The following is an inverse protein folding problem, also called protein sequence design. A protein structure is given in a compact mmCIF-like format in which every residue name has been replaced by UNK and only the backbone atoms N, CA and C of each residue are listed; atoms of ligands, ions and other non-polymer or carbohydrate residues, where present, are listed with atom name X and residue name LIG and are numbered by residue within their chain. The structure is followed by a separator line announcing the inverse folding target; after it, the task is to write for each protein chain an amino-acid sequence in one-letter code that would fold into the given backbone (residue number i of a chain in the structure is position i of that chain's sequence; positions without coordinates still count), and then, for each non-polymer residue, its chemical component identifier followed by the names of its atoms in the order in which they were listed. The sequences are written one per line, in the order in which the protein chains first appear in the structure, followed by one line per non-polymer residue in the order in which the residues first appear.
data_IF_179433855824
#
_entry.id   IF_179433855824
#
_cell.length_a   1.000
_cell.length_b   1.000
_cell.length_c   1.000
_cell.angle_alpha   90.00
_cell.angle_beta   90.00
_cell.angle_gamma   90.00
#
_symmetry.space_group_name_H-M   'P 1'
#
loop_
_entity.id
_entity.type
_entity.pdbx_description
1 polymer ?
#
# COMPACT_ATOMS: atom_id res chain seq x y z
N UNK A 1 -4.83 -32.11 58.60
CA UNK A 1 -3.16 -31.99 59.24
C UNK A 1 -2.66 -30.47 59.09
N UNK A 2 -3.33 -29.53 60.16
CA UNK A 2 -2.67 -29.36 61.49
C UNK A 2 -1.61 -28.31 61.07
N UNK A 3 -1.54 -26.81 61.42
CA UNK A 3 -1.69 -26.13 62.63
C UNK A 3 -0.11 -25.71 63.11
N UNK A 4 -0.42 -24.82 63.46
CA UNK A 4 0.13 -24.03 64.88
C UNK A 4 1.78 -23.48 64.41
N UNK A 5 1.58 -22.02 64.78
CA UNK A 5 3.01 -21.55 65.68
C UNK A 5 3.72 -21.97 66.20
N UNK A 6 4.65 -21.38 66.66
CA UNK A 6 5.18 -20.83 68.15
C UNK A 6 5.48 -19.72 68.27
N UNK A 7 5.05 -19.37 69.92
CA UNK A 7 5.14 -19.37 71.21
C UNK A 7 7.02 -18.73 71.19
N UNK A 8 7.42 -17.65 72.45
CA UNK A 8 6.66 -17.12 72.88
C UNK A 8 8.10 -16.19 73.82
N UNK A 9 7.85 -14.92 74.39
CA UNK A 9 8.67 -14.45 75.50
C UNK A 9 8.00 -13.06 75.75
N UNK A 10 7.42 -12.82 76.63
CA UNK A 10 7.84 -12.95 78.11
C UNK A 10 7.99 -10.66 78.67
N UNK A 11 7.30 -10.48 79.01
CA UNK A 11 7.65 -9.35 80.39
C UNK A 11 8.60 -8.41 80.21
N UNK A 12 7.81 -7.08 79.71
CA UNK A 12 8.40 -6.10 80.41
C UNK A 12 7.17 -5.16 80.67
N UNK A 13 6.92 -5.18 82.55
CA UNK A 13 5.76 -3.91 82.66
C UNK A 13 6.24 -3.16 82.88
N UNK A 14 6.24 -1.66 82.45
CA UNK A 14 6.29 -0.45 83.28
C UNK A 14 5.01 0.97 82.45
N UNK A 15 4.21 0.35 83.70
CA UNK A 15 3.54 1.50 83.73
C UNK A 15 4.30 2.78 84.04
N UNK A 16 4.20 3.61 83.06
CA UNK A 16 4.87 5.27 83.24
C UNK A 16 2.93 5.60 82.69
N UNK A 17 1.75 5.50 83.29
CA UNK A 17 0.62 6.81 83.28
C UNK A 17 1.42 7.48 83.27
N UNK A 18 1.43 8.70 81.93
CA UNK A 18 1.13 9.94 81.59
C UNK A 18 0.30 9.84 80.81
N UNK A 19 -0.61 10.21 81.53
CA UNK A 19 -2.03 11.11 81.13
C UNK A 19 -1.33 12.02 80.46
N UNK A 20 -1.55 12.09 79.35
CA UNK A 20 -1.32 13.19 78.49
C UNK A 20 -2.93 14.03 78.37
N UNK A 21 -3.13 14.70 78.82
CA UNK A 21 -4.46 15.50 78.54
C UNK A 21 -4.62 16.16 77.46
N UNK A 22 -5.58 14.94 76.54
CA UNK A 22 -5.54 15.22 75.17
C UNK A 22 -6.66 16.18 74.91
N UNK A 23 -5.99 17.13 74.74
CA UNK A 23 -6.75 18.29 74.71
C UNK A 23 -7.78 18.29 73.51
N UNK A 24 -8.90 18.47 73.54
CA UNK A 24 -9.88 18.65 72.68
C UNK A 24 -10.16 19.13 71.03
N UNK A 25 -8.75 20.44 71.30
CA UNK A 25 -8.12 20.72 70.01
C UNK A 25 -7.34 20.02 69.00
N UNK A 26 -6.18 18.47 69.82
CA UNK A 26 -5.49 17.17 69.33
C UNK A 26 -6.52 16.49 68.44
N UNK A 27 -7.68 15.98 69.14
CA UNK A 27 -8.91 14.97 68.37
C UNK A 27 -9.45 15.63 67.48
N UNK A 28 -9.99 17.06 67.37
CA UNK A 28 -10.36 17.56 66.28
C UNK A 28 -9.61 17.92 65.14
N UNK A 29 -8.32 18.25 65.30
CA UNK A 29 -7.33 18.11 64.11
C UNK A 29 -6.90 16.90 63.62
N UNK A 30 -6.66 15.80 64.44
CA UNK A 30 -6.74 14.72 63.71
C UNK A 30 -7.88 13.90 63.02
N UNK A 31 -8.83 14.37 63.65
CA UNK A 31 -10.49 14.44 62.45
C UNK A 31 -11.10 14.47 61.56
N UNK A 32 -10.05 16.31 61.43
CA UNK A 32 -9.65 17.23 60.12
C UNK A 32 -8.90 16.20 59.20
N UNK A 33 -7.51 16.14 59.42
CA UNK A 33 -6.72 15.46 58.70
C UNK A 33 -7.09 14.04 58.42
N UNK A 34 -7.57 13.04 58.69
CA UNK A 34 -8.35 12.11 58.70
C UNK A 34 -9.54 12.22 57.62
N UNK A 35 -10.46 13.57 57.58
CA UNK A 35 -11.22 13.68 56.42
C UNK A 35 -10.43 14.08 55.37
N UNK A 36 -9.42 14.93 55.69
CA UNK A 36 -8.70 15.46 54.33
C UNK A 36 -8.16 14.34 53.49
N UNK A 37 -7.36 13.38 54.57
CA UNK A 37 -6.68 11.95 53.42
C UNK A 37 -7.92 10.94 52.85
N UNK A 38 -8.96 11.08 53.90
CA UNK A 38 -10.13 10.04 52.85
C UNK A 38 -10.49 11.47 51.61
N UNK A 39 -10.93 12.07 51.54
CA UNK A 39 -10.68 13.04 50.22
C UNK A 39 -9.75 12.85 49.38
N UNK A 40 -8.63 12.90 49.44
CA UNK A 40 -7.31 12.53 49.01
C UNK A 40 -7.16 10.69 48.24
N UNK A 41 -7.96 9.97 49.33
CA UNK A 41 -7.57 8.49 48.65
C UNK A 41 -8.99 8.58 47.73
N UNK A 42 -9.95 9.37 47.95
CA UNK A 42 -11.14 9.47 46.55
C UNK A 42 -10.90 9.77 45.51
N UNK A 43 -10.08 10.92 45.84
CA UNK A 43 -9.47 11.64 44.22
C UNK A 43 -8.70 10.53 43.49
N UNK A 44 -7.82 10.27 44.50
CA UNK A 44 -6.61 9.25 44.14
C UNK A 44 -7.34 8.11 43.53
N UNK A 45 -8.21 7.47 43.89
CA UNK A 45 -8.75 6.50 43.29
C UNK A 45 -9.51 6.42 42.27
N UNK A 46 -10.03 7.56 41.79
CA UNK A 46 -10.55 8.04 40.98
C UNK A 46 -9.47 8.46 39.69
N UNK A 47 -9.17 9.20 40.15
CA UNK A 47 -7.40 9.28 39.27
C UNK A 47 -7.26 7.77 38.78
N UNK A 48 -7.01 6.79 39.35
CA UNK A 48 -6.59 5.50 39.36
C UNK A 48 -7.07 4.99 37.68
N UNK A 49 -8.90 4.98 38.54
CA UNK A 49 -9.93 4.11 38.25
C UNK A 49 -9.85 4.53 36.53
N UNK A 50 -9.67 6.27 36.45
CA UNK A 50 -9.39 6.77 34.98
C UNK A 50 -8.38 6.46 34.01
N UNK A 51 -7.37 6.53 34.64
CA UNK A 51 -5.81 6.24 34.29
C UNK A 51 -5.77 4.70 33.82
N UNK A 52 -6.25 3.76 34.59
CA UNK A 52 -6.49 2.51 34.08
C UNK A 52 -7.27 1.84 32.77
N UNK A 53 -8.83 3.00 32.80
CA UNK A 53 -9.81 2.94 31.60
C UNK A 53 -8.92 3.17 30.49
N UNK A 54 -8.15 4.03 30.94
CA UNK A 54 -7.06 4.74 29.64
C UNK A 54 -6.39 4.41 28.87
N UNK A 55 -5.89 3.64 29.90
CA UNK A 55 -4.43 2.44 29.43
C UNK A 55 -5.11 1.19 29.09
N UNK A 56 -6.35 0.62 29.10
CA UNK A 56 -6.97 -0.25 28.57
C UNK A 56 -7.48 -0.20 27.25
N UNK A 57 -8.11 1.04 27.27
CA UNK A 57 -8.40 1.64 25.60
C UNK A 57 -7.84 1.83 24.76
N UNK A 58 -6.34 2.34 25.29
CA UNK A 58 -5.00 2.33 24.23
C UNK A 58 -4.70 0.56 24.26
N UNK A 59 -4.59 0.18 24.94
CA UNK A 59 -4.03 -1.45 24.53
C UNK A 59 -4.59 -1.93 23.80
N UNK A 60 -6.19 -2.03 23.75
CA UNK A 60 -7.40 -1.93 23.07
C UNK A 60 -7.38 -1.77 21.34
N UNK A 61 -7.25 -0.39 21.21
CA UNK A 61 -6.61 0.44 20.10
C UNK A 61 -5.14 0.03 19.37
N UNK A 62 -4.30 0.06 20.48
CA UNK A 62 -3.16 -0.40 19.83
C UNK A 62 -2.91 -2.55 19.27
N UNK A 63 -3.83 -3.15 19.52
CA UNK A 63 -4.20 -4.49 19.62
C UNK A 63 -4.95 -4.58 18.08
N UNK A 64 -5.47 -3.86 17.94
CA UNK A 64 -6.21 -3.36 16.59
C UNK A 64 -5.34 -2.73 15.45
N UNK A 65 -4.12 -2.34 16.20
CA UNK A 65 -3.28 -1.86 14.50
C UNK A 65 -2.37 -2.56 14.81
N UNK A 66 -1.70 -3.74 15.90
CA UNK A 66 -0.35 -4.65 15.87
C UNK A 66 -0.78 -6.14 15.48
N UNK A 67 -1.66 -6.61 13.80
CA UNK A 67 -2.13 -7.81 14.03
C UNK A 67 -0.57 -7.87 12.56
N UNK A 68 0.00 -8.41 13.08
CA UNK A 68 1.43 -9.51 12.25
C UNK A 68 0.52 -9.52 11.33
N UNK A 69 1.36 -9.19 9.82
CA UNK A 69 0.68 -9.61 8.61
C UNK A 69 2.11 -10.89 8.13
N UNK A 70 1.35 -11.67 7.91
CA UNK A 70 2.57 -12.58 7.02
C UNK A 70 2.29 -12.68 5.68
N UNK A 71 2.89 -12.45 4.17
CA UNK A 71 2.21 -13.12 3.31
C UNK A 71 3.57 -13.91 2.69
N UNK A 72 3.16 -14.81 2.27
CA UNK A 72 3.30 -16.02 1.76
C UNK A 72 2.93 -15.47 -0.02
N UNK A 73 4.01 -15.85 -0.68
CA UNK A 73 4.43 -15.06 -2.22
C UNK A 73 4.54 -16.22 -2.77
N UNK A 74 3.35 -16.84 -3.92
CA UNK A 74 3.61 -17.94 -4.86
C UNK A 74 3.52 -17.09 -6.17
N UNK A 75 4.50 -16.47 -6.96
CA UNK A 75 4.02 -15.60 -7.87
C UNK A 75 3.66 -16.94 -9.06
N UNK A 76 2.26 -16.67 -9.71
CA UNK A 76 1.56 -17.44 -10.80
C UNK A 76 1.09 -16.60 -11.64
N UNK A 77 0.80 -15.50 -11.44
CA UNK A 77 0.06 -14.66 -11.67
C UNK A 77 0.59 -12.97 -12.04
N UNK A 78 1.09 -12.37 -12.79
CA UNK A 78 2.00 -11.56 -13.18
C UNK A 78 1.21 -10.29 -14.03
N UNK A 79 1.36 -9.11 -13.14
CA UNK A 79 0.42 -8.25 -13.83
C UNK A 79 1.38 -7.00 -14.42
N UNK A 80 1.74 -7.15 -15.53
CA UNK A 80 2.65 -5.45 -16.09
C UNK A 80 2.17 -4.33 -16.06
N UNK A 81 2.90 -3.57 -16.07
CA UNK A 81 2.47 -1.90 -16.17
C UNK A 81 2.75 -1.75 -17.45
N UNK A 82 2.37 -0.21 -18.22
CA UNK A 82 2.67 0.02 -19.69
C UNK A 82 4.15 0.00 -20.12
N UNK A 83 5.58 0.35 -19.02
CA UNK A 83 6.58 0.51 -19.22
C UNK A 83 7.14 -1.25 -18.41
N UNK A 84 6.77 -2.02 -18.24
CA UNK A 84 6.94 -3.24 -18.89
C UNK A 84 7.27 -3.66 -20.01
N UNK A 85 6.36 -3.39 -20.79
CA UNK A 85 6.19 -3.37 -22.18
C UNK A 85 6.97 -2.50 -23.58
N UNK A 86 6.93 -1.18 -23.08
CA UNK A 86 7.79 -0.04 -23.86
C UNK A 86 9.55 -0.68 -23.74
N UNK A 87 10.13 -0.76 -22.12
CA UNK A 87 11.56 -0.70 -22.12
C UNK A 87 11.27 -2.58 -21.71
N UNK A 88 10.94 -3.39 -21.13
CA UNK A 88 11.43 -4.81 -21.36
C UNK A 88 10.56 -5.69 -22.05
N UNK A 89 10.36 -5.59 -23.01
CA UNK A 89 9.21 -6.68 -24.32
C UNK A 89 10.14 -8.06 -24.41
N UNK A 90 11.41 -7.92 -24.30
CA UNK A 90 12.36 -8.91 -24.41
C UNK A 90 12.63 -10.18 -22.83
N UNK A 91 11.69 -9.75 -22.17
CA UNK A 91 11.69 -10.43 -20.29
C UNK A 91 10.46 -10.29 -20.46
N UNK A 92 9.41 -9.92 -20.69
CA UNK A 92 7.87 -9.84 -21.17
C UNK A 92 8.00 -11.37 -21.92
N UNK A 93 8.57 -11.70 -22.72
CA UNK A 93 8.77 -12.74 -24.24
C UNK A 93 9.29 -14.40 -23.30
N UNK A 94 10.24 -13.84 -22.27
CA UNK A 94 10.62 -14.89 -21.86
C UNK A 94 9.75 -15.36 -20.56
N UNK A 95 9.28 -14.43 -19.80
CA UNK A 95 7.77 -14.74 -19.03
C UNK A 95 6.80 -15.77 -19.55
N UNK A 96 5.85 -15.50 -20.73
CA UNK A 96 5.43 -16.12 -22.02
C UNK A 96 5.90 -17.57 -22.19
N UNK A 97 7.64 -17.55 -22.36
CA UNK A 97 7.73 -18.54 -23.07
C UNK A 97 7.79 -19.85 -21.65
N UNK A 98 7.78 -19.52 -20.53
CA UNK A 98 8.07 -19.98 -19.28
C UNK A 98 6.10 -20.92 -19.09
N UNK A 99 5.49 -20.71 -19.51
CA UNK A 99 3.97 -21.33 -19.53
C UNK A 99 4.13 -22.49 -19.31
N UNK A 100 3.00 -22.99 -18.62
CA UNK A 100 2.50 -22.38 -18.05
C UNK A 100 2.75 -22.36 -16.65
N UNK A 101 4.14 -21.96 -16.19
CA UNK A 101 4.90 -21.64 -15.05
C UNK A 101 3.97 -20.12 -14.41
N UNK A 102 4.16 -19.31 -15.49
CA UNK A 102 3.71 -17.98 -15.14
C UNK A 102 2.31 -17.51 -16.35
N UNK A 103 1.45 -16.72 -15.55
CA UNK A 103 0.48 -16.27 -16.85
C UNK A 103 0.46 -14.59 -16.95
N UNK A 104 0.92 -13.78 -18.07
CA UNK A 104 0.87 -12.36 -17.92
C UNK A 104 -0.70 -12.20 -18.02
N UNK A 105 -1.21 -11.42 -17.37
CA UNK A 105 -2.64 -10.86 -16.83
C UNK A 105 -2.30 -9.14 -16.79
N UNK A 106 -2.36 -8.92 -18.26
CA UNK A 106 -2.36 -7.70 -19.37
C UNK A 106 -3.55 -6.67 -18.82
N UNK A 107 -3.86 -5.51 -18.36
CA UNK A 107 -5.00 -4.77 -17.84
C UNK A 107 -5.37 -3.97 -19.02
N UNK A 108 -6.20 -4.25 -19.42
CA UNK A 108 -6.93 -3.20 -20.88
C UNK A 108 -6.53 -1.95 -20.68
N UNK A 109 -6.55 -1.14 -20.06
CA UNK A 109 -5.81 0.49 -19.68
C UNK A 109 -4.56 0.60 -19.98
N UNK A 110 -3.48 -0.71 -19.76
CA UNK A 110 -2.14 -0.49 -20.69
C UNK A 110 -1.99 -0.90 -22.11
N UNK A 111 -2.95 -1.56 -22.58
CA UNK A 111 -3.56 -2.00 -23.63
C UNK A 111 -3.76 -0.96 -24.69
N UNK A 112 -4.42 0.52 -23.74
CA UNK A 112 -4.79 1.31 -24.34
C UNK A 112 -3.67 2.47 -24.45
N UNK A 113 -3.24 2.21 -23.40
CA UNK A 113 -2.09 3.00 -23.49
C UNK A 113 -1.45 3.04 -24.76
N UNK A 114 -0.76 1.78 -24.83
CA UNK A 114 -0.11 1.20 -26.14
C UNK A 114 -0.17 1.54 -27.40
N UNK A 115 -1.80 1.56 -27.43
CA UNK A 115 -2.44 2.00 -28.77
C UNK A 115 -2.18 3.40 -28.62
N UNK A 116 -2.54 3.63 -27.50
CA UNK A 116 -1.93 5.67 -27.52
C UNK A 116 -0.63 5.72 -28.13
N UNK A 117 0.34 5.50 -27.64
CA UNK A 117 1.64 5.50 -27.75
C UNK A 117 2.07 5.11 -28.80
N UNK A 118 1.65 4.14 -29.93
CA UNK A 118 1.50 3.61 -31.04
C UNK A 118 1.81 4.68 -31.94
N UNK A 119 0.22 5.51 -32.06
CA UNK A 119 -0.18 6.55 -32.59
C UNK A 119 1.02 7.45 -32.81
N UNK A 120 1.71 7.73 -31.63
CA UNK A 120 2.77 9.09 -31.48
C UNK A 120 2.11 10.57 -31.25
N UNK A 121 2.67 11.10 -31.01
CA UNK A 121 2.60 12.75 -30.70
C UNK A 121 1.63 13.46 -31.63
N UNK A 122 0.74 13.03 -31.81
CA UNK A 122 -0.18 13.95 -32.85
C UNK A 122 -0.28 15.32 -32.31
N UNK A 123 0.00 16.35 -33.34
CA UNK A 123 0.30 17.97 -33.05
C UNK A 123 -1.56 18.24 -33.09
N UNK A 124 -1.88 18.77 -32.50
CA UNK A 124 -3.51 18.93 -32.32
C UNK A 124 -4.00 20.34 -33.20
N UNK A 125 -3.62 20.82 -34.35
CA UNK A 125 -3.64 21.81 -35.28
C UNK A 125 -5.23 22.62 -35.00
N UNK A 126 -4.96 23.39 -34.55
CA UNK A 126 -5.86 24.47 -34.29
C UNK A 126 -6.06 25.20 -35.22
N UNK A 127 -7.09 25.36 -36.02
CA UNK A 127 -7.73 26.26 -37.47
C UNK A 127 -6.91 27.92 -37.15
N UNK A 128 -6.28 28.18 -36.24
CA UNK A 128 -5.52 29.52 -36.19
C UNK A 128 -3.96 29.34 -35.72
N UNK A 129 -3.23 27.94 -36.50
CA UNK A 129 -2.05 27.88 -36.65
C UNK A 129 -1.19 27.96 -35.06
N UNK A 130 -1.99 28.21 -33.95
CA UNK A 130 -1.04 28.06 -32.79
C UNK A 130 -1.06 26.70 -32.49
N UNK A 131 -0.05 26.19 -32.28
CA UNK A 131 0.50 24.50 -31.44
C UNK A 131 0.32 24.63 -29.71
N UNK A 132 -0.85 23.87 -29.66
CA UNK A 132 -1.40 23.37 -28.65
C UNK A 132 -0.85 22.06 -28.38
N UNK A 133 -0.17 21.94 -27.78
CA UNK A 133 0.35 20.42 -27.43
C UNK A 133 -1.01 20.20 -25.97
N UNK A 134 -1.27 19.07 -26.17
CA UNK A 134 -2.52 18.52 -25.77
C UNK A 134 -1.26 17.51 -24.61
N UNK A 135 -1.54 18.29 -23.40
CA UNK A 135 -1.07 17.86 -22.33
C UNK A 135 -1.68 16.75 -21.57
N UNK A 136 -1.81 15.67 -21.68
CA UNK A 136 -2.82 14.97 -20.41
C UNK A 136 -2.22 15.20 -19.12
N UNK A 137 -1.70 16.12 -18.23
CA UNK A 137 -2.20 16.40 -16.67
C UNK A 137 -2.64 17.87 -16.81
N UNK A 138 -3.84 17.72 -15.93
CA UNK A 138 -4.29 18.71 -15.31
C UNK A 138 -3.77 19.26 -14.55
N UNK A 139 -3.26 20.89 -15.05
CA UNK A 139 -3.29 22.03 -13.99
C UNK A 139 -4.05 23.49 -14.70
N UNK A 140 -5.16 24.11 -14.28
CA UNK A 140 -5.75 25.10 -14.10
C UNK A 140 -4.87 26.10 -14.16
N UNK A 141 -4.61 26.96 -14.65
CA UNK A 141 -4.11 28.32 -14.53
C UNK A 141 -4.32 29.19 -15.65
N UNK A 142 -5.13 30.36 -15.03
CA UNK A 142 -6.07 31.58 -15.76
C UNK A 142 -4.69 32.34 -16.11
N UNK A 143 -4.81 33.29 -17.83
CA UNK A 143 -3.76 33.84 -17.72
C UNK A 143 -4.18 35.62 -17.03
N UNK A 144 -2.99 35.84 -16.97
CA UNK A 144 -2.79 37.50 -16.49
C UNK A 144 -1.82 37.59 -17.36
N UNK A 145 -1.51 39.44 -18.02
CA UNK A 145 -0.79 39.55 -19.01
C UNK A 145 0.85 40.59 -18.39
N UNK A 146 0.99 40.22 -18.17
CA UNK A 146 2.71 41.00 -18.38
C UNK A 146 4.09 40.59 -19.29
N UNK A 147 4.64 41.55 -19.86
CA UNK A 147 5.88 41.77 -20.70
C UNK A 147 7.00 41.55 -19.70
N UNK A 148 8.14 40.61 -19.85
CA UNK A 148 9.71 40.58 -20.11
C UNK A 148 9.95 39.64 -20.97
N UNK A 149 11.10 39.27 -21.86
CA UNK A 149 12.33 39.07 -22.37
C UNK A 149 12.71 37.26 -22.47
N UNK A 150 11.98 37.11 -23.76
CA UNK A 150 12.33 35.77 -24.15
C UNK A 150 13.36 35.66 -24.37
N UNK A 151 13.78 34.75 -22.86
CA UNK A 151 15.05 33.76 -23.06
C UNK A 151 14.67 32.61 -23.78
N UNK A 152 14.44 32.04 -24.88
CA UNK A 152 13.82 30.58 -25.37
C UNK A 152 14.24 29.83 -24.16
N UNK A 153 13.89 29.65 -23.16
CA UNK A 153 14.44 28.31 -22.87
C UNK A 153 14.35 27.10 -23.77
N UNK A 154 14.45 26.05 -24.85
CA UNK A 154 14.15 25.08 -25.25
C UNK A 154 14.43 24.01 -24.02
N UNK A 155 12.65 23.89 -23.90
CA UNK A 155 11.96 22.86 -22.73
C UNK A 155 12.91 21.21 -23.36
N UNK A 156 13.84 21.06 -22.88
CA UNK A 156 14.26 19.67 -22.65
C UNK A 156 13.17 18.71 -22.68
N UNK A 157 12.21 18.72 -22.07
CA UNK A 157 10.83 17.59 -21.70
C UNK A 157 10.40 17.00 -23.39
N UNK A 158 10.88 17.42 -24.60
CA UNK A 158 10.45 16.53 -25.37
C UNK A 158 11.63 16.08 -26.20
N UNK A 159 12.39 15.20 -26.41
CA UNK A 159 12.81 14.21 -27.41
C UNK A 159 12.14 13.96 -28.24
N UNK A 160 11.86 13.96 -29.67
CA UNK A 160 11.00 14.00 -30.32
C UNK A 160 11.69 12.68 -31.24
N UNK A 161 12.94 12.02 -30.92
CA UNK A 161 14.00 10.88 -31.49
C UNK A 161 13.11 9.59 -30.12
N UNK A 162 13.32 10.19 -29.18
CA UNK A 162 12.30 9.40 -27.33
C UNK A 162 11.00 9.07 -27.74
N UNK A 163 10.20 10.01 -28.65
CA UNK A 163 9.05 9.83 -28.95
C UNK A 163 8.87 8.71 -29.77
N UNK A 164 9.25 8.98 -30.74
CA UNK A 164 9.47 7.62 -31.90
C UNK A 164 9.86 6.62 -31.62
N UNK A 165 10.95 6.43 -30.73
CA UNK A 165 11.34 5.09 -29.59
C UNK A 165 10.31 4.70 -28.92
N UNK A 166 9.60 5.58 -28.24
CA UNK A 166 8.84 4.70 -27.63
C UNK A 166 7.32 4.57 -28.52
N UNK A 167 6.80 4.87 -29.51
CA UNK A 167 5.85 4.50 -30.09
C UNK A 167 6.76 3.46 -31.34
N UNK A 168 7.29 3.11 -31.18
CA UNK A 168 7.81 1.69 -32.20
C UNK A 168 8.10 0.45 -31.13
N UNK A 169 8.84 0.93 -30.09
CA UNK A 169 8.41 -0.25 -28.94
C UNK A 169 6.91 -0.65 -28.56
N UNK A 170 6.05 0.51 -28.69
CA UNK A 170 4.86 0.29 -28.14
C UNK A 170 4.07 -0.77 -29.29
N UNK A 171 4.53 -0.28 -30.16
CA UNK A 171 4.26 -1.03 -31.70
C UNK A 171 4.43 -2.93 -31.49
N UNK A 172 5.63 -2.76 -31.37
CA UNK A 172 6.13 -4.15 -31.23
C UNK A 172 5.64 -4.68 -30.18
N UNK A 173 4.84 -3.94 -28.63
CA UNK A 173 4.34 -5.08 -27.79
C UNK A 173 2.95 -5.51 -28.51
N UNK A 174 2.46 -4.33 -29.05
CA UNK A 174 1.16 -4.87 -28.97
C UNK A 174 1.10 -5.59 -30.42
N UNK A 175 1.77 -5.97 -30.72
CA UNK A 175 2.13 -6.96 -31.89
C UNK A 175 2.16 -7.84 -31.47
N UNK A 176 2.97 -8.63 -29.80
CA UNK A 176 3.19 -9.40 -29.55
C UNK A 176 1.53 -10.05 -28.79
N UNK A 177 1.20 -9.01 -28.26
CA UNK A 177 -0.15 -8.80 -27.39
C UNK A 177 -1.33 -10.05 -28.46
N UNK A 178 -0.92 -9.03 -29.49
CA UNK A 178 -1.74 -9.42 -30.67
C UNK A 178 -2.05 -11.01 -31.12
N UNK A 179 -0.79 -11.18 -30.87
CA UNK A 179 -0.62 -12.88 -31.39
C UNK A 179 -1.14 -13.74 -30.43
N UNK A 180 -1.80 -15.01 -30.91
CA UNK A 180 -2.64 -15.84 -30.02
C UNK A 180 -1.85 -16.45 -28.96
N UNK A 181 -1.31 -15.71 -27.74
CA UNK A 181 -0.50 -16.42 -27.22
C UNK A 181 -0.92 -16.88 -25.48
N UNK A 182 -1.00 -18.54 -25.86
CA UNK A 182 -1.45 -19.01 -24.21
C UNK A 182 -1.06 -18.18 -22.56
N UNK A 183 -0.12 -18.13 -22.67
CA UNK A 183 0.54 -17.40 -21.40
C UNK A 183 -0.37 -15.67 -21.83
N UNK A 184 -1.06 -14.97 -21.89
CA UNK A 184 -1.65 -13.56 -21.91
C UNK A 184 -3.32 -13.85 -22.27
N UNK A 185 -3.42 -13.36 -20.70
CA UNK A 185 -5.18 -12.90 -20.45
C UNK A 185 -5.12 -11.65 -20.47
N UNK A 186 -6.26 -10.85 -21.01
CA UNK A 186 -6.32 -9.30 -20.47
C UNK A 186 -7.14 -9.36 -19.27
N UNK A 187 -7.48 -8.31 -18.50
CA UNK A 187 -8.48 -8.21 -17.89
C UNK A 187 -8.76 -6.79 -17.42
N UNK A 188 -10.04 -6.91 -17.32
CA UNK A 188 -10.60 -5.20 -16.88
C UNK A 188 -10.34 -5.08 -15.71
N UNK A 189 -10.65 -3.39 -15.69
CA UNK A 189 -10.48 -2.97 -14.01
C UNK A 189 -11.72 -3.87 -12.96
N UNK A 190 -12.70 -4.02 -13.34
CA UNK A 190 -13.24 -5.00 -12.33
C UNK A 190 -13.22 -6.87 -12.31
N UNK A 191 -12.21 -6.44 -12.49
CA UNK A 191 -11.48 -8.13 -13.26
C UNK A 191 -12.02 -9.45 -13.74
N UNK A 192 -12.71 -9.03 -14.98
CA UNK A 192 -13.17 -10.24 -15.97
C UNK A 192 -11.75 -10.85 -16.79
N UNK A 193 -11.63 -11.53 -16.85
CA UNK A 193 -9.79 -12.27 -17.42
C UNK A 193 -10.86 -12.09 -18.68
N UNK A 194 -9.85 -11.89 -20.07
CA UNK A 194 -10.15 -11.88 -21.11
C UNK A 194 -9.52 -12.61 -22.16
N UNK A 195 -9.44 -13.11 -23.72
CA UNK A 195 -8.58 -13.60 -24.22
C UNK A 195 -8.46 -12.22 -25.15
N UNK A 196 -6.64 -12.22 -25.41
CA UNK A 196 -6.37 -11.01 -26.42
C UNK A 196 -7.21 -10.60 -27.25
N UNK A 197 -8.28 -11.67 -27.91
CA UNK A 197 -8.88 -11.59 -29.12
C UNK A 197 -9.87 -10.74 -29.23
N UNK A 198 -10.28 -10.77 -27.66
CA UNK A 198 -11.51 -9.62 -27.14
C UNK A 198 -11.86 -8.08 -26.63
N UNK A 199 -10.39 -8.05 -26.71
CA UNK A 199 -9.81 -6.87 -25.66
C UNK A 199 -9.89 -5.08 -26.21
N UNK A 200 -9.35 -5.58 -27.79
CA UNK A 200 -10.01 -4.48 -29.17
C UNK A 200 -11.12 -3.16 -28.55
N UNK A 201 -11.89 -3.66 -28.31
CA UNK A 201 -13.44 -3.55 -28.47
C UNK A 201 -13.86 -3.04 -27.05
N UNK A 202 -12.99 -2.62 -25.96
CA UNK A 202 -13.83 -2.07 -24.67
C UNK A 202 -13.16 -1.08 -24.53
N UNK A 203 -14.18 -0.25 -24.74
CA UNK A 203 -13.80 1.37 -24.20
C UNK A 203 -14.11 1.65 -23.07
N UNK A 204 -13.41 1.74 -22.16
CA UNK A 204 -13.40 2.46 -20.90
C UNK A 204 -14.59 3.81 -20.65
N UNK A 205 -15.79 3.57 -20.73
CA UNK A 205 -17.10 4.06 -19.95
C UNK A 205 -17.16 4.12 -18.63
N UNK A 206 -15.95 4.46 -17.83
CA UNK A 206 -16.47 4.54 -16.46
C UNK A 206 -15.23 4.97 -15.86
N UNK A 207 -15.26 6.44 -14.72
CA UNK A 207 -14.25 6.79 -13.88
C UNK A 207 -13.19 7.61 -14.67
N UNK A 208 -13.13 8.93 -14.00
CA UNK A 208 -11.88 10.06 -14.29
C UNK A 208 -10.65 9.18 -12.89
N UNK A 209 -10.46 8.18 -13.07
CA UNK A 209 -9.06 7.56 -12.30
C UNK A 209 -8.19 7.77 -13.17
N UNK A 210 -7.02 7.77 -12.61
CA UNK A 210 -5.42 7.58 -13.06
C UNK A 210 -5.40 6.39 -13.72
N UNK A 211 -4.75 5.69 -14.98
CA UNK A 211 -4.30 4.76 -15.29
C UNK A 211 -3.73 3.55 -14.03
N UNK A 212 -2.79 4.28 -13.38
CA UNK A 212 -1.90 3.91 -12.33
C UNK A 212 -3.18 3.02 -11.51
N UNK A 213 -4.28 4.07 -10.86
CA UNK A 213 -5.32 3.18 -10.18
C UNK A 213 -6.01 2.15 -10.73
N UNK A 214 -6.07 2.77 -12.03
CA UNK A 214 -6.78 1.40 -12.57
C UNK A 214 -6.22 0.31 -12.84
N UNK A 215 -4.58 0.04 -12.83
CA UNK A 215 -3.69 -1.13 -12.93
C UNK A 215 -3.85 -1.69 -11.44
N UNK A 216 -4.12 -0.91 -10.69
CA UNK A 216 -4.02 -1.03 -9.09
C UNK A 216 -5.21 -2.17 -8.28
N UNK A 217 -6.00 -1.21 -9.12
CA UNK A 217 -7.52 -1.80 -9.14
C UNK A 217 -7.93 -2.91 -9.58
N UNK A 218 -7.08 -3.26 -10.99
CA UNK A 218 -7.29 -4.83 -11.69
C UNK A 218 -6.14 -6.06 -10.58
N UNK A 219 -5.46 -5.38 -10.31
CA UNK A 219 -4.43 -6.36 -9.33
C UNK A 219 -4.85 -6.81 -8.23
N UNK A 220 -5.75 -6.10 -7.65
CA UNK A 220 -6.18 -5.65 -6.31
C UNK A 220 -7.88 -6.92 -6.37
N UNK A 221 -8.16 -6.49 -7.93
CA UNK A 221 -9.32 -7.54 -8.08
C UNK A 221 -9.15 -8.83 -8.25
N UNK A 222 -7.87 -9.46 -8.63
CA UNK A 222 -7.19 -10.54 -9.34
C UNK A 222 -7.23 -11.52 -7.79
N UNK A 223 -6.65 -10.59 -6.61
CA UNK A 223 -6.40 -11.21 -5.32
C UNK A 223 -7.21 -11.22 -4.28
N UNK A 224 -8.77 -11.09 -4.57
CA UNK A 224 -9.51 -10.85 -3.57
C UNK A 224 -10.08 -11.72 -3.04
N UNK A 225 -9.33 -13.13 -3.55
CA UNK A 225 -10.17 -14.77 -2.75
C UNK A 225 -8.71 -15.56 -2.51
N UNK A 226 -7.93 -14.43 -2.20
CA UNK A 226 -7.34 -15.10 -0.85
C UNK A 226 -7.33 -15.95 0.04
N UNK A 227 -7.03 -16.94 0.06
CA UNK A 227 -7.31 -17.85 1.51
C UNK A 227 -6.08 -17.08 2.96
N UNK A 228 -7.10 -16.44 3.47
CA UNK A 228 -6.69 -15.95 4.90
C UNK A 228 -6.38 -17.14 6.09
N UNK A 229 -5.48 -17.37 6.70
CA UNK A 229 -5.42 -18.01 7.92
C UNK A 229 -5.31 -17.05 9.08
N UNK A 230 -6.13 -16.98 10.25
CA UNK A 230 -5.54 -16.21 11.56
C UNK A 230 -4.67 -17.38 12.78
N UNK A 231 -3.62 -17.09 12.82
CA UNK A 231 -3.07 -18.12 14.38
C UNK A 231 -2.94 -16.90 15.39
N UNK A 232 -3.70 -16.49 16.17
CA UNK A 232 -3.43 -15.63 17.02
C UNK A 232 -3.35 -14.98 16.39
N UNK A 233 -2.57 -13.63 17.41
CA UNK A 233 -2.75 -11.97 16.42
C UNK A 233 -2.22 -12.16 15.35
N UNK A 234 -1.45 -12.91 15.01
CA UNK A 234 -0.96 -12.84 13.47
C UNK A 234 -1.93 -13.35 12.08
N UNK A 235 -2.07 -12.44 11.32
CA UNK A 235 -3.05 -12.71 9.89
C UNK A 235 -1.71 -14.15 8.85
N UNK A 236 -2.39 -14.85 8.15
CA UNK A 236 -1.13 -15.37 7.51
C UNK A 236 -2.07 -15.45 6.06
N UNK A 237 -1.59 -14.52 5.03
CA UNK A 237 -2.06 -14.85 3.71
C UNK A 237 -1.12 -15.17 2.62
N UNK A 238 -1.50 -15.85 1.79
CA UNK A 238 -1.10 -16.44 0.52
C UNK A 238 -1.61 -15.34 -0.91
N UNK A 239 -0.50 -15.02 -1.48
CA UNK A 239 -0.75 -14.29 -2.81
C UNK A 239 0.42 -14.61 -3.95
N UNK A 240 -0.71 -15.08 -5.14
CA UNK A 240 0.20 -15.79 -6.20
C UNK A 240 0.23 -14.56 -7.31
N UNK A 241 -0.56 -13.52 -7.07
CA UNK A 241 -0.48 -12.29 -7.81
C UNK A 241 0.57 -11.38 -7.03
N UNK A 242 1.36 -10.95 -8.40
CA UNK A 242 2.67 -9.72 -8.41
C UNK A 242 2.26 -9.00 -9.38
N UNK A 243 2.44 -7.52 -9.21
CA UNK A 243 2.66 -6.37 -9.85
C UNK A 243 3.92 -6.19 -9.99
N UNK A 244 4.33 -5.95 -11.18
CA UNK A 244 5.76 -5.90 -12.54
C UNK A 244 5.18 -4.54 -12.44
N UNK A 245 6.24 -3.81 -11.85
CA UNK A 245 6.13 -2.39 -12.18
C UNK A 245 8.13 -1.59 -11.66
N UNK A 246 7.98 -0.28 -12.03
CA UNK A 246 9.29 0.40 -11.58
C UNK A 246 9.17 1.45 -11.02
N UNK A 247 7.40 1.96 -11.27
CA UNK A 247 6.83 3.29 -10.58
C UNK A 247 6.80 3.23 -9.28
N UNK A 248 7.41 4.32 -8.43
CA UNK A 248 7.42 4.45 -7.29
C UNK A 248 6.55 4.68 -6.58
N UNK A 249 5.04 5.65 -7.06
CA UNK A 249 4.21 5.67 -6.63
C UNK A 249 3.20 4.55 -6.64
N UNK A 250 3.05 3.70 -7.99
CA UNK A 250 2.20 3.05 -8.39
C UNK A 250 2.82 1.70 -7.02
N UNK A 251 4.02 1.60 -6.96
CA UNK A 251 4.75 0.58 -5.90
C UNK A 251 4.34 0.56 -4.73
N UNK A 252 4.20 1.91 -4.02
CA UNK A 252 4.04 2.29 -2.50
C UNK A 252 2.40 2.43 -2.56
N UNK A 253 1.64 2.68 -3.41
CA UNK A 253 0.16 1.90 -3.85
C UNK A 253 -0.29 0.41 -3.53
N UNK A 254 0.65 0.04 -4.03
CA UNK A 254 0.47 -1.72 -4.30
C UNK A 254 0.47 -2.36 -2.89
N UNK A 255 1.94 -1.72 -2.16
CA UNK A 255 2.09 -1.78 -1.27
C UNK A 255 1.42 -1.86 0.18
N UNK A 256 1.19 -0.45 0.42
CA UNK A 256 0.16 -0.30 0.91
C UNK A 256 -1.34 -1.44 1.02
N UNK A 257 -1.42 -1.55 0.06
CA UNK A 257 -2.53 -2.67 -0.22
C UNK A 257 -2.19 -4.28 -0.01
N UNK A 258 -1.54 -4.52 0.63
CA UNK A 258 -0.62 -6.07 0.46
C UNK A 258 -0.09 -6.53 -0.79
N UNK A 259 -0.44 -6.03 -1.77
CA UNK A 259 0.13 -6.51 -3.02
C UNK A 259 1.89 -6.80 -3.49
N UNK A 260 2.11 -7.57 -3.62
CA UNK A 260 3.12 -8.07 -4.10
C UNK A 260 3.71 -7.19 -5.20
N UNK A 261 4.78 -6.74 -5.02
CA UNK A 261 5.47 -5.92 -6.21
C UNK A 261 6.87 -6.18 -6.10
N UNK A 262 7.22 -6.11 -7.59
CA UNK A 262 8.82 -6.44 -8.40
C UNK A 262 9.02 -5.56 -9.64
N UNK A 263 10.32 -5.26 -10.20
CA UNK A 263 10.89 -4.45 -10.78
C UNK A 263 11.54 -5.96 -11.96
N UNK A 264 10.66 -5.71 -12.84
CA UNK A 264 10.78 -6.97 -14.37
C UNK A 264 12.00 -7.74 -14.12
N UNK A 265 13.39 -7.25 -14.38
CA UNK A 265 14.76 -7.84 -14.58
C UNK A 265 14.99 -8.28 -12.84
N UNK A 266 14.43 -7.74 -11.66
CA UNK A 266 14.48 -8.56 -11.06
C UNK A 266 13.81 -9.76 -10.39
N UNK A 267 12.32 -9.75 -11.07
CA UNK A 267 11.98 -10.88 -11.17
C UNK A 267 12.29 -12.30 -12.19
N UNK A 268 12.93 -11.50 -13.27
CA UNK A 268 13.72 -12.53 -14.14
C UNK A 268 14.52 -13.24 -13.49
N UNK A 269 15.18 -12.54 -12.85
CA UNK A 269 16.43 -12.88 -12.28
C UNK A 269 16.22 -14.10 -11.15
N UNK A 270 15.22 -13.51 -10.50
CA UNK A 270 14.51 -14.12 -8.90
C UNK A 270 13.94 -15.72 -9.73
N UNK A 271 13.28 -15.51 -10.95
CA UNK A 271 12.82 -17.16 -11.51
C UNK A 271 13.64 -17.55 -12.28
N UNK A 272 14.88 -17.71 -12.58
CA UNK A 272 15.56 -17.90 -13.41
C UNK A 272 15.42 -18.45 -14.75
N UNK A 273 14.97 -17.08 -15.30
CA UNK A 273 14.23 -16.78 -16.59
C UNK A 273 15.78 -16.34 -17.52
N UNK A 274 16.24 -15.57 -17.02
CA UNK A 274 17.33 -14.93 -17.52
C UNK A 274 18.03 -15.34 -18.42
N UNK A 275 18.20 -14.90 -19.68
CA UNK A 275 18.97 -15.53 -20.73
C UNK A 275 19.77 -16.98 -21.11
N UNK A 276 18.29 -18.06 -21.02
CA UNK A 276 19.21 -19.33 -21.63
C UNK A 276 19.49 -18.96 -23.59
N UNK A 277 20.54 -18.85 -23.58
CA UNK A 277 21.03 -18.80 -24.83
C UNK A 277 21.21 -19.65 -25.56
N UNK A 278 20.34 -19.40 -27.25
CA UNK A 278 19.97 -20.81 -28.18
C UNK A 278 21.65 -20.99 -28.71
N UNK A 279 22.18 -22.14 -28.19
CA UNK A 279 23.39 -22.97 -29.16
C UNK A 279 22.25 -23.12 -30.36
#
# INVERSE_FOLDING_TARGET
NNNSSPSTNSANNNNNNNNSEVTEESVTQSSQEIRKLLRRKDELERRQKMQERYSERLQDILSQSTIALNIEVRPRFLVPDTNCFVDYLRDIESIAKAHPLYQLMVPIVVINELEGLAKGIKPAVNASGIIASKLAAGISVQPTPAPSSSRISVDRRFDPRHAEKVAEASKQALHFIKQKHPALMCVTTKGSILKPTTCTFLEDVGEQKSNDDKILETALNLIRNSTEEKRGEVRYITRDVVLLTTDRNLRVKALSNDLPVRELPDFIKWAGLGFIGLN
#
